data_IF_675400717035
#
_entry.id   IF_675400717035
#
_cell.length_a   1.000
_cell.length_b   1.000
_cell.length_c   1.000
_cell.angle_alpha   90.00
_cell.angle_beta   90.00
_cell.angle_gamma   90.00
#
_symmetry.space_group_name_H-M   'P 1'
#
loop_
_entity.id
_entity.type
_entity.pdbx_description
1 polymer ?
#
# COMPACT_ATOMS: atom_id res chain seq x y z
N UNK A 1 3.29 -8.13 -14.26
CA UNK A 1 4.75 -7.87 -13.97
C UNK A 1 4.96 -8.24 -12.52
N UNK A 2 5.69 -8.73 -12.49
CA UNK A 2 6.36 -9.52 -11.03
C UNK A 2 7.63 -9.05 -10.55
N UNK A 3 8.49 -8.58 -9.53
CA UNK A 3 9.24 -7.79 -9.04
C UNK A 3 10.27 -9.08 -9.03
N UNK A 4 11.43 -9.05 -9.73
CA UNK A 4 12.57 -10.07 -9.43
C UNK A 4 13.26 -9.98 -8.04
N UNK A 5 13.77 -10.99 -7.56
CA UNK A 5 14.29 -11.17 -6.44
C UNK A 5 15.53 -10.00 -6.15
N UNK A 6 16.12 -9.86 -7.03
CA UNK A 6 17.27 -8.49 -6.79
C UNK A 6 16.28 -6.93 -6.51
N UNK A 7 15.16 -7.15 -7.06
CA UNK A 7 14.86 -5.70 -7.21
C UNK A 7 13.56 -5.23 -6.10
N UNK A 8 13.43 -6.94 -5.33
CA UNK A 8 12.65 -6.86 -4.28
C UNK A 8 13.88 -6.35 -3.17
N UNK A 9 14.98 -6.83 -3.20
CA UNK A 9 15.71 -6.61 -2.23
C UNK A 9 16.18 -5.08 -1.97
N UNK A 10 16.28 -4.22 -3.60
CA UNK A 10 16.41 -3.00 -3.46
C UNK A 10 15.18 -1.97 -2.83
N UNK A 11 14.18 -2.75 -2.96
CA UNK A 11 12.55 -2.49 -2.54
C UNK A 11 12.37 -2.12 -1.11
N UNK A 12 12.96 -3.65 -0.35
CA UNK A 12 13.13 -3.56 0.85
C UNK A 12 14.07 -3.01 1.98
N UNK A 13 15.40 -2.47 1.07
CA UNK A 13 16.79 -1.83 1.60
C UNK A 13 15.80 -0.24 1.60
N UNK A 14 15.63 -0.18 0.64
CA UNK A 14 14.51 1.64 -0.24
C UNK A 14 13.54 2.10 1.17
N UNK A 15 12.82 1.02 1.15
CA UNK A 15 11.94 1.15 2.41
C UNK A 15 12.37 1.49 4.23
N UNK A 16 13.43 0.24 4.12
CA UNK A 16 14.07 0.86 5.50
C UNK A 16 15.20 1.63 5.53
N UNK A 17 15.82 2.16 4.72
CA UNK A 17 16.70 3.32 4.63
C UNK A 17 15.44 4.47 4.74
N UNK A 18 14.86 4.91 4.16
CA UNK A 18 14.28 5.92 3.76
C UNK A 18 13.02 6.14 5.16
N UNK A 19 12.46 5.25 6.05
CA UNK A 19 11.79 4.89 7.40
C UNK A 19 12.47 5.88 8.32
N UNK A 20 11.46 6.97 8.55
CA UNK A 20 11.62 7.75 9.72
C UNK A 20 10.88 8.13 10.65
N UNK A 21 11.11 7.18 11.81
CA UNK A 21 10.33 7.09 13.10
C UNK A 21 9.98 8.70 13.63
N UNK A 22 10.93 9.40 13.59
CA UNK A 22 9.99 10.77 13.98
C UNK A 22 9.10 11.58 13.09
N UNK A 23 8.98 10.97 11.84
CA UNK A 23 8.30 11.49 11.09
C UNK A 23 6.84 11.72 11.53
N UNK A 24 6.28 13.09 10.76
CA UNK A 24 4.70 12.71 10.82
C UNK A 24 3.63 11.86 9.76
N UNK A 25 4.68 11.66 8.84
CA UNK A 25 4.08 11.03 7.85
C UNK A 25 4.38 9.08 7.93
N UNK A 26 5.21 8.84 8.94
CA UNK A 26 5.79 7.24 9.15
C UNK A 26 4.92 6.58 9.65
N UNK A 27 4.85 5.82 8.59
CA UNK A 27 3.63 4.92 8.75
C UNK A 27 2.44 5.13 8.99
N UNK A 28 1.88 6.19 7.81
CA UNK A 28 0.50 6.54 7.88
C UNK A 28 0.24 6.48 6.47
N UNK A 29 -1.03 6.70 6.20
CA UNK A 29 -1.98 6.16 4.81
C UNK A 29 -2.23 7.76 4.07
N UNK A 30 -1.26 7.64 3.02
CA UNK A 30 -1.40 9.38 3.10
C UNK A 30 -2.19 9.07 1.42
N UNK A 31 -2.94 10.20 0.82
CA UNK A 31 -3.53 9.92 -0.65
C UNK A 31 -2.99 11.42 -1.00
N UNK A 32 -2.74 11.38 -3.03
CA UNK A 32 -2.69 12.81 -3.38
C UNK A 32 -3.44 12.68 -4.73
N UNK A 33 -3.74 13.68 -5.41
CA UNK A 33 -4.19 13.14 -6.86
C UNK A 33 -3.05 14.01 -7.35
N UNK A 34 -2.85 12.45 -8.60
CA UNK A 34 -2.13 13.01 -9.60
C UNK A 34 -2.63 13.86 -10.85
N UNK A 35 -1.22 14.19 -11.27
CA UNK A 35 -1.55 14.86 -12.83
C UNK A 35 -2.44 14.26 -14.13
N UNK A 36 -2.50 12.56 -13.71
CA UNK A 36 -3.41 12.26 -14.51
C UNK A 36 -5.28 12.25 -14.25
N UNK A 37 -5.17 13.00 -13.01
CA UNK A 37 -5.92 13.57 -12.26
C UNK A 37 -7.43 12.03 -11.68
N UNK A 38 -6.48 10.93 -10.79
CA UNK A 38 -6.66 9.59 -10.48
C UNK A 38 -6.34 9.87 -8.87
N UNK A 39 -7.00 9.58 -7.64
CA UNK A 39 -6.28 9.45 -6.65
C UNK A 39 -5.41 8.39 -6.37
N UNK A 40 -4.18 8.92 -5.88
CA UNK A 40 -2.84 7.89 -5.43
C UNK A 40 -2.92 7.77 -4.14
N UNK A 41 -2.73 6.52 -3.92
CA UNK A 41 -2.60 6.25 -2.24
C UNK A 41 -0.68 5.49 -1.69
N UNK A 42 -0.01 5.55 -0.67
CA UNK A 42 0.98 5.78 -0.43
C UNK A 42 0.98 5.45 1.45
N UNK A 43 2.12 5.25 1.58
CA UNK A 43 2.75 4.88 3.02
C UNK A 43 3.50 5.60 3.17
N UNK A 44 4.10 7.19 4.00
CA UNK A 44 4.86 7.42 4.49
C UNK A 44 5.81 6.87 4.80
N UNK A 45 7.07 6.95 4.61
CA UNK A 45 8.73 6.49 5.45
C UNK A 45 9.00 7.59 6.42
N UNK A 46 8.81 8.79 5.32
CA UNK A 46 9.00 9.96 6.28
C UNK A 46 8.65 11.10 5.73
N UNK A 47 8.59 12.29 6.17
CA UNK A 47 8.22 13.85 5.82
C UNK A 47 8.53 13.63 4.11
N UNK A 48 9.77 13.53 3.82
CA UNK A 48 10.88 13.48 2.45
C UNK A 48 10.35 12.20 1.48
N UNK A 49 9.69 11.02 2.03
CA UNK A 49 9.73 9.58 1.52
C UNK A 49 8.07 9.23 1.20
N UNK A 50 7.15 8.94 0.46
CA UNK A 50 6.31 8.15 0.48
C UNK A 50 6.26 6.73 -0.56
N UNK A 51 6.18 5.83 -0.31
CA UNK A 51 6.16 4.38 -0.93
C UNK A 51 5.54 4.33 -1.46
N UNK A 52 4.62 4.20 -2.77
CA UNK A 52 3.69 3.18 -3.41
C UNK A 52 3.95 2.40 -4.35
N UNK A 53 2.73 2.02 -4.65
CA UNK A 53 2.83 0.75 -5.93
C UNK A 53 2.32 0.88 -7.38
N UNK A 54 1.83 2.31 -7.27
CA UNK A 54 1.59 2.91 -8.34
C UNK A 54 2.72 3.16 -9.18
N UNK A 55 4.19 3.54 -8.68
CA UNK A 55 5.50 3.92 -9.70
C UNK A 55 5.98 2.68 -9.75
N UNK A 56 5.80 1.23 -9.79
CA UNK A 56 6.37 0.32 -9.42
C UNK A 56 7.27 -0.39 -8.53
N UNK A 57 6.31 -0.04 -7.51
CA UNK A 57 6.51 -0.31 -5.87
C UNK A 57 7.90 0.23 -5.53
N UNK A 58 7.96 1.60 -5.54
CA UNK A 58 8.96 2.08 -4.85
C UNK A 58 8.67 3.83 -4.40
N UNK A 59 9.81 4.14 -3.60
CA UNK A 59 9.61 5.32 -2.42
C UNK A 59 10.06 6.74 -3.48
N UNK A 60 9.15 7.26 -3.29
CA UNK A 60 9.60 8.72 -3.85
C UNK A 60 9.73 9.85 -2.98
N UNK A 61 10.00 11.13 -3.76
CA UNK A 61 10.04 12.35 -3.08
C UNK A 61 8.46 13.06 -2.68
N UNK A 62 8.07 13.04 -1.15
CA UNK A 62 7.01 13.75 -0.74
C UNK A 62 6.60 15.03 -1.89
N UNK A 63 7.74 16.18 -1.88
CA UNK A 63 7.51 17.18 -2.08
C UNK A 63 7.07 17.59 -3.82
N UNK A 64 7.42 16.22 -4.44
CA UNK A 64 6.54 16.12 -5.98
C UNK A 64 4.85 15.82 -5.76
N UNK A 65 4.29 16.02 -4.80
CA UNK A 65 2.99 15.71 -4.44
C UNK A 65 2.01 16.08 -3.63
N UNK A 66 1.26 16.89 -3.31
CA UNK A 66 0.46 17.47 -2.58
C UNK A 66 0.23 16.36 -1.11
N UNK A 67 0.12 15.77 -1.19
CA UNK A 67 -0.05 14.23 -0.25
C UNK A 67 -0.76 15.02 1.18
N UNK A 68 -1.66 14.21 1.91
CA UNK A 68 -2.59 14.42 2.99
C UNK A 68 -2.91 12.96 3.40
N UNK A 69 -3.35 13.62 4.52
CA UNK A 69 -3.75 12.03 5.39
C UNK A 69 -4.72 11.81 4.76
N UNK A 70 -4.84 10.06 4.83
CA UNK A 70 -6.91 10.08 4.48
C UNK A 70 -7.18 9.87 5.61
N UNK A 71 -8.75 10.43 5.88
CA UNK A 71 -9.22 10.83 6.72
C UNK A 71 -10.30 9.49 7.26
N UNK A 72 -10.73 9.60 8.26
CA UNK A 72 -11.76 8.56 9.01
C UNK A 72 -10.97 6.90 9.13
N UNK A 73 -9.69 7.20 9.08
CA UNK A 73 -9.23 5.73 9.46
C UNK A 73 -8.71 5.82 11.08
N UNK A 74 -8.40 6.53 11.37
CA UNK A 74 -7.39 6.29 12.42
C UNK A 74 -8.02 5.15 13.50
N UNK A 75 -9.78 5.37 13.66
CA UNK A 75 -9.77 4.20 14.24
C UNK A 75 -10.19 2.69 14.22
N UNK A 76 -9.14 2.44 13.07
CA UNK A 76 -9.45 1.28 12.22
C UNK A 76 -7.59 1.03 11.82
N UNK A 77 -6.66 1.99 11.40
CA UNK A 77 -5.09 2.09 11.67
C UNK A 77 -4.13 0.92 12.45
N UNK A 78 -3.70 0.54 12.16
CA UNK A 78 -2.48 -0.65 12.92
C UNK A 78 -1.66 0.98 13.05
N UNK A 79 -0.81 0.50 14.12
CA UNK A 79 0.32 1.79 14.80
C UNK A 79 1.49 1.98 13.66
N UNK A 80 2.12 3.38 13.08
CA UNK A 80 3.01 3.15 12.93
C UNK A 80 4.07 2.70 12.21
N UNK A 81 4.41 2.17 13.46
CA UNK A 81 5.90 0.79 13.63
C UNK A 81 5.31 -0.30 12.68
N UNK A 82 3.94 -0.88 13.05
CA UNK A 82 3.47 -1.94 12.76
C UNK A 82 2.85 -2.24 11.20
N UNK A 83 2.46 -0.58 10.75
CA UNK A 83 2.22 -0.42 9.00
C UNK A 83 3.55 -0.77 8.47
N UNK A 84 4.84 -0.01 8.59
CA UNK A 84 5.95 0.00 7.99
C UNK A 84 6.52 -1.68 7.85
N UNK A 85 6.29 -2.27 9.03
CA UNK A 85 6.73 -3.64 8.74
C UNK A 85 5.70 -4.32 8.69
N UNK A 86 4.58 -4.50 8.20
CA UNK A 86 3.52 -4.85 7.55
C UNK A 86 3.80 -4.47 5.72
N UNK A 87 4.35 -3.45 5.63
CA UNK A 87 4.53 -3.17 4.48
C UNK A 87 5.48 -3.85 3.97
N UNK A 88 6.87 -4.05 4.56
CA UNK A 88 8.00 -5.05 4.39
C UNK A 88 7.07 -6.62 3.48
N UNK A 89 6.20 -7.00 4.65
CA UNK A 89 5.71 -8.37 4.14
C UNK A 89 5.05 -8.19 3.61
N UNK A 90 4.53 -7.50 3.50
CA UNK A 90 3.15 -7.79 1.89
C UNK A 90 4.04 -7.09 0.63
N UNK A 91 4.84 -6.37 0.38
CA UNK A 91 6.06 -6.20 -0.70
C UNK A 91 6.33 -7.40 -1.15
N UNK A 92 7.27 -8.19 -0.25
CA UNK A 92 7.54 -9.84 -0.54
C UNK A 92 6.61 -10.65 -0.67
N UNK A 93 5.20 -10.49 -0.42
CA UNK A 93 3.89 -11.39 -0.50
C UNK A 93 3.05 -10.96 -1.79
N UNK A 94 3.24 -9.34 -2.23
CA UNK A 94 2.19 -9.23 -3.01
C UNK A 94 2.60 -8.76 -4.31
N UNK A 95 4.36 -9.39 -4.63
CA UNK A 95 4.47 -9.17 -6.07
C UNK A 95 4.34 -10.18 -7.15
N UNK A 96 3.65 -11.24 -6.33
CA UNK A 96 2.86 -12.55 -7.37
C UNK A 96 1.39 -12.57 -7.31
N UNK A 97 1.10 -11.01 -6.92
CA UNK A 97 -0.41 -11.54 -7.41
C UNK A 97 -0.73 -10.83 -8.44
N UNK A 98 -1.84 -11.56 -9.55
CA UNK A 98 -2.57 -11.09 -10.91
C UNK A 98 -3.31 -10.01 -10.08
N UNK A 99 -2.83 -8.76 -10.33
CA UNK A 99 -4.02 -7.25 -10.27
C UNK A 99 -4.46 -7.81 -11.88
N UNK A 100 -5.85 -7.53 -11.83
CA UNK A 100 -6.80 -7.21 -13.13
C UNK A 100 -6.30 -6.47 -14.31
N UNK A 101 -7.01 -6.38 -15.38
CA UNK A 101 -6.61 -4.97 -16.28
C UNK A 101 -6.21 -3.93 -15.93
N UNK A 102 -5.90 -3.19 -14.76
CA UNK A 102 -5.69 -1.99 -14.43
C UNK A 102 -4.58 -1.59 -13.59
N UNK A 103 -4.42 -3.24 -12.96
CA UNK A 103 -3.10 -3.10 -12.03
C UNK A 103 -3.03 -2.74 -10.22
N UNK A 104 -4.50 -2.40 -10.09
CA UNK A 104 -4.50 -1.07 -9.36
C UNK A 104 -3.97 -1.80 -7.56
N UNK A 105 -2.73 -1.11 -6.83
CA UNK A 105 -2.46 -1.89 -6.35
C UNK A 105 -2.18 -0.80 -4.82
N UNK A 106 -2.03 0.57 -5.86
CA UNK A 106 -1.77 1.62 -4.32
C UNK A 106 -2.71 1.71 -3.37
N UNK A 107 -3.91 2.18 -3.89
CA UNK A 107 -4.97 2.46 -2.57
C UNK A 107 -5.37 0.95 -1.82
N UNK A 108 -5.26 -0.08 -2.64
CA UNK A 108 -5.85 -1.68 -2.10
C UNK A 108 -4.45 -1.85 -0.91
N UNK A 109 -3.23 -2.00 -1.53
CA UNK A 109 -2.30 -2.31 -1.03
C UNK A 109 -1.91 -1.55 0.82
N UNK A 110 -1.76 -0.16 0.18
CA UNK A 110 -1.80 0.64 0.87
C UNK A 110 -2.72 0.67 2.66
N UNK A 111 -3.94 0.85 2.10
CA UNK A 111 -4.85 0.43 3.19
C UNK A 111 -4.83 -0.93 3.31
N UNK A 112 -4.79 -2.20 2.95
CA UNK A 112 -4.55 -3.39 3.40
C UNK A 112 -3.54 -3.11 4.78
N UNK A 113 -2.09 -2.67 4.38
CA UNK A 113 -0.95 -2.53 4.96
C UNK A 113 -1.51 -1.84 6.70
N UNK A 114 -2.22 -0.40 6.43
CA UNK A 114 -2.73 0.33 7.02
C UNK A 114 -3.60 -0.18 7.64
N UNK A 115 -4.69 -0.50 7.64
CA UNK A 115 -5.76 -1.10 8.25
C UNK A 115 -6.70 -2.45 8.10
N UNK A 116 -5.89 -3.19 7.34
CA UNK A 116 -6.71 -4.39 7.04
C UNK A 116 -7.64 -4.83 6.20
N UNK A 117 -8.26 -2.96 5.60
CA UNK A 117 -8.82 -3.52 4.31
C UNK A 117 -8.63 -3.14 2.81
N UNK A 118 -8.53 -3.88 2.31
CA UNK A 118 -8.10 -4.02 0.74
C UNK A 118 -9.01 -3.30 -0.12
N UNK A 119 -9.08 -1.91 -0.10
CA UNK A 119 -10.58 -1.70 -1.18
C UNK A 119 -10.13 -0.56 -1.65
N UNK A 120 -10.05 -0.48 -3.10
CA UNK A 120 -10.06 0.73 -4.37
C UNK A 120 -11.38 1.18 -4.51
N UNK A 121 -11.75 2.53 -4.21
CA UNK A 121 -12.55 3.39 -4.19
C UNK A 121 -12.94 3.83 -6.16
N UNK A 122 -11.63 4.22 -6.08
CA UNK A 122 -11.37 4.69 -7.87
C UNK A 122 -11.75 3.80 -8.93
N UNK A 123 -11.29 2.15 -8.49
CA UNK A 123 -12.14 1.39 -9.49
C UNK A 123 -13.26 1.67 -10.04
N UNK A 124 -14.07 1.81 -8.50
CA UNK A 124 -15.76 1.58 -8.92
C UNK A 124 -16.04 2.79 -9.45
N UNK A 125 -15.41 3.82 -9.59
CA UNK A 125 -16.30 4.71 -10.07
C UNK A 125 -15.95 4.97 -11.80
N UNK A 126 -15.15 3.86 -12.27
CA UNK A 126 -15.03 3.91 -14.05
C UNK A 126 -16.27 3.38 -14.74
N UNK A 127 -16.14 4.13 -16.21
CA UNK A 127 -17.31 3.40 -16.92
C UNK A 127 -17.49 1.93 -17.08
N UNK A 128 -18.40 1.23 -16.91
CA UNK A 128 -18.30 -0.28 -17.45
C UNK A 128 -17.84 -0.46 -19.10
N UNK A 129 -17.12 -1.59 -19.06
CA UNK A 129 -16.85 -2.53 -17.92
C UNK A 129 -15.84 -2.59 -16.97
N UNK A 130 -14.72 -1.38 -17.11
CA UNK A 130 -13.56 -1.14 -16.11
C UNK A 130 -13.86 -1.90 -14.80
N UNK A 131 -15.08 -1.67 -13.78
CA UNK A 131 -14.80 -2.26 -12.58
C UNK A 131 -14.74 -3.77 -13.03
N UNK A 132 -15.58 -4.57 -13.35
CA UNK A 132 -16.24 -5.80 -13.47
C UNK A 132 -14.47 -6.55 -13.74
N UNK A 133 -14.01 -5.78 -14.87
CA UNK A 133 -12.73 -6.25 -15.39
C UNK A 133 -11.32 -6.35 -14.42
N UNK A 134 -12.05 -5.73 -13.19
CA UNK A 134 -10.82 -4.86 -11.93
C UNK A 134 -11.35 -5.56 -10.33
N UNK A 135 -12.48 -6.85 -10.44
CA UNK A 135 -13.48 -7.29 -9.41
C UNK A 135 -13.41 -5.70 -8.36
N UNK A 136 -14.45 -5.06 -9.34
CA UNK A 136 -15.03 -3.56 -8.62
C UNK A 136 -14.41 -3.33 -7.48
N UNK A 137 -12.96 -3.34 -7.92
CA UNK A 137 -12.25 -2.75 -6.59
C UNK A 137 -11.69 -3.27 -5.40
N UNK A 138 -11.91 -4.80 -5.40
CA UNK A 138 -11.78 -5.39 -4.22
C UNK A 138 -10.96 -6.47 -5.20
N UNK A 139 -9.63 -7.19 -4.70
CA UNK A 139 -9.25 -8.22 -4.48
C UNK A 139 -9.56 -9.77 -3.77
N UNK A 140 -10.55 -10.27 -4.22
CA UNK A 140 -11.40 -11.31 -3.49
C UNK A 140 -10.57 -12.13 -2.22
N UNK A 141 -9.20 -12.23 -2.32
CA UNK A 141 -8.67 -13.26 -1.29
C UNK A 141 -7.58 -12.25 -0.29
N UNK A 142 -7.47 -10.68 -0.90
CA UNK A 142 -6.53 -10.13 -0.58
C UNK A 142 -6.10 -9.93 0.78
N UNK A 143 -7.09 -9.99 1.61
CA UNK A 143 -7.01 -9.56 2.98
C UNK A 143 -6.44 -11.14 3.61
N UNK A 144 -7.72 -12.13 3.35
CA UNK A 144 -7.27 -13.61 3.88
C UNK A 144 -5.78 -14.25 3.59
N UNK A 145 -5.06 -14.21 2.49
CA UNK A 145 -4.01 -14.40 2.01
C UNK A 145 -3.00 -13.65 2.80
N UNK A 146 -2.99 -12.44 3.03
CA UNK A 146 -1.96 -11.33 2.92
C UNK A 146 -2.01 -12.25 5.03
N UNK A 147 -3.35 -12.06 5.72
CA UNK A 147 -3.43 -12.19 7.02
C UNK A 147 -2.87 -13.95 7.58
N UNK A 148 -2.79 -15.06 6.18
CA UNK A 148 -2.50 -16.46 6.39
C UNK A 148 -0.98 -16.25 6.28
N UNK A 149 -0.13 -15.14 5.45
CA UNK A 149 0.88 -14.99 5.21
C UNK A 149 1.93 -14.72 6.75
N UNK A 150 1.42 -13.37 7.31
CA UNK A 150 1.16 -13.18 8.41
C UNK A 150 1.07 -13.82 9.89
N UNK A 151 0.54 -15.04 9.80
CA UNK A 151 -0.29 -15.95 10.40
C UNK A 151 1.44 -16.94 10.53
N UNK A 152 1.67 -17.30 9.61
CA UNK A 152 3.15 -17.64 9.40
C UNK A 152 4.42 -17.70 9.42
N UNK A 153 4.37 -15.93 9.16
CA UNK A 153 5.88 -15.70 9.27
C UNK A 153 6.06 -14.37 9.96
N UNK A 154 4.45 -14.03 10.62
CA UNK A 154 5.00 -12.76 11.59
C UNK A 154 3.70 -12.16 11.98
N UNK A 155 3.46 -13.56 13.44
CA UNK A 155 1.76 -13.67 13.80
C UNK A 155 1.70 -12.58 14.39
N UNK A 156 2.95 -11.81 15.08
CA UNK A 156 2.09 -10.63 15.31
C UNK A 156 1.74 -9.02 14.95
N UNK A 157 2.14 -9.30 13.90
CA UNK A 157 1.24 -8.48 12.81
C UNK A 157 0.02 -8.59 12.51
N UNK A 158 -0.46 -9.87 13.06
CA UNK A 158 -1.75 -9.98 12.52
C UNK A 158 -3.09 -8.85 13.43
N UNK A 159 -2.83 -8.68 14.98
CA UNK A 159 -3.19 -7.99 15.82
C UNK A 159 -3.04 -6.26 16.00
N UNK A 160 -4.47 -6.12 15.98
CA UNK A 160 -4.28 -4.30 16.39
C UNK A 160 -3.31 -4.45 17.79
N UNK A 161 -2.43 -3.72 17.68
CA UNK A 161 -1.55 -3.23 19.33
C UNK A 161 -2.32 -1.79 19.80
#
# INVERSE_FOLDING_TARGET
MGIGEHELTNVLDDISCSANASSQFYGRLLNWKGQDGFWHYGIGLSDAKIFDTGRGFKSFESHHVKAKFVKHVDAIAFSPEKTIQRLVYAVNRFREWEYGLLGWNCEHLARLVATNRAISYEVKKQPWPIPDLNHNGKHPHAKEDFYNYLQQNAPELTVRS
#
